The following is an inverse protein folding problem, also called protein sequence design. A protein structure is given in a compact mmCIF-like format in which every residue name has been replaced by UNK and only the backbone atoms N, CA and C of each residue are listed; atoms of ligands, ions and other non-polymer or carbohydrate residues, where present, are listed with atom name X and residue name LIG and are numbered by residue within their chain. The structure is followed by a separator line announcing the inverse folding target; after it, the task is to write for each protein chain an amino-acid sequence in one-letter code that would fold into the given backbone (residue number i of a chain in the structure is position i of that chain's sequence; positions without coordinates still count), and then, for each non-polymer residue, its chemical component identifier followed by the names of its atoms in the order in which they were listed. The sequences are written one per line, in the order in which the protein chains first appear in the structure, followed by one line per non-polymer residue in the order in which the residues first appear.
data_IF_632949104391
#
_entry.id   IF_632949104391
#
_cell.length_a   1.000
_cell.length_b   1.000
_cell.length_c   1.000
_cell.angle_alpha   90.00
_cell.angle_beta   90.00
_cell.angle_gamma   90.00
#
_symmetry.space_group_name_H-M   'P 1'
#
loop_
_entity.id
_entity.type
_entity.pdbx_description
1 polymer ?
#
# COMPACT_ATOMS: atom_id res chain seq x y z
N UNK A 1 7.52 -2.88 3.89
CA UNK A 1 6.78 -2.90 2.36
C UNK A 1 7.79 -4.43 2.20
N UNK A 2 6.98 -5.37 1.07
CA UNK A 2 7.74 -6.67 0.50
C UNK A 2 8.63 -5.85 -0.74
N UNK A 3 7.57 -5.06 -1.23
CA UNK A 3 8.22 -4.77 -2.59
C UNK A 3 7.94 -2.93 -2.94
N UNK A 4 8.63 -2.84 -3.57
CA UNK A 4 8.12 -0.98 -4.05
C UNK A 4 7.24 -0.64 -5.29
N UNK A 5 7.23 -0.15 -6.20
CA UNK A 5 6.29 -0.03 -7.32
C UNK A 5 7.44 1.19 -8.03
N UNK A 6 7.36 0.60 -9.40
CA UNK A 6 7.34 1.60 -10.14
C UNK A 6 6.94 2.69 -10.52
N UNK A 7 6.91 4.27 -10.09
CA UNK A 7 6.30 5.27 -10.64
C UNK A 7 5.97 5.89 -11.74
N UNK A 8 4.54 5.95 -12.12
CA UNK A 8 4.53 6.32 -13.48
C UNK A 8 4.79 7.93 -13.88
N UNK A 9 5.76 8.15 -13.98
CA UNK A 9 5.85 9.84 -14.27
C UNK A 9 5.58 10.39 -15.34
N UNK A 10 4.85 9.70 -15.91
CA UNK A 10 4.45 10.24 -17.65
C UNK A 10 3.09 10.49 -18.05
N UNK A 11 2.16 9.89 -16.90
CA UNK A 11 0.81 9.90 -16.67
C UNK A 11 0.16 11.34 -16.74
N UNK A 12 -0.83 11.46 -17.45
CA UNK A 12 -1.51 12.65 -17.41
C UNK A 12 -2.29 12.85 -16.27
N UNK A 13 -2.98 12.08 -15.62
CA UNK A 13 -3.64 12.24 -14.46
C UNK A 13 -2.94 12.87 -12.86
N UNK A 14 -1.68 12.72 -13.27
CA UNK A 14 -0.43 13.06 -12.25
C UNK A 14 -1.10 15.04 -12.16
N UNK A 15 -1.30 15.58 -13.38
CA UNK A 15 -1.17 16.75 -13.78
C UNK A 15 -2.07 17.61 -12.83
N UNK A 16 -3.02 17.07 -12.01
CA UNK A 16 -4.50 18.09 -11.38
C UNK A 16 -3.76 18.33 -10.00
N UNK A 17 -2.89 17.28 -9.84
CA UNK A 17 -1.85 17.63 -8.38
C UNK A 17 -1.10 18.76 -8.64
N UNK A 18 0.15 18.84 -9.78
CA UNK A 18 0.63 19.80 -10.65
C UNK A 18 -0.23 20.62 -10.45
N UNK A 19 -0.92 21.06 -11.01
CA UNK A 19 -2.09 22.48 -11.20
C UNK A 19 -2.45 22.92 -9.83
N UNK A 20 -2.83 22.00 -8.98
CA UNK A 20 -3.46 22.98 -7.79
C UNK A 20 -2.24 23.35 -6.63
N UNK A 21 -0.84 22.44 -6.74
CA UNK A 21 -0.28 23.27 -6.32
C UNK A 21 0.69 24.26 -6.99
N UNK A 22 0.55 24.64 -7.83
CA UNK A 22 0.87 25.78 -9.01
C UNK A 22 -0.29 26.81 -8.51
N UNK A 23 -1.29 26.56 -8.46
CA UNK A 23 -2.37 27.37 -8.03
C UNK A 23 -1.62 27.88 -6.33
N UNK A 24 -1.74 27.33 -6.07
CA UNK A 24 -0.63 27.66 -3.84
C UNK A 24 0.30 28.61 -4.70
N UNK A 25 1.32 28.00 -4.95
CA UNK A 25 2.49 28.83 -5.46
C UNK A 25 2.50 29.88 -6.03
N UNK A 26 1.01 30.59 -7.03
CA UNK A 26 0.73 31.42 -7.72
C UNK A 26 0.59 32.39 -6.33
N UNK A 27 -0.94 32.29 -5.94
CA UNK A 27 -1.26 33.06 -4.70
C UNK A 27 -0.42 33.15 -3.30
N UNK A 28 0.20 32.44 -3.07
CA UNK A 28 1.16 32.99 -2.04
C UNK A 28 1.93 34.27 -2.19
N UNK A 29 2.03 34.73 -3.33
CA UNK A 29 2.59 35.96 -3.47
C UNK A 29 1.34 37.29 -4.19
N UNK A 30 0.38 36.73 -3.98
CA UNK A 30 -0.12 37.63 -4.92
C UNK A 30 -1.41 39.04 -3.86
N UNK A 31 -1.57 39.91 -4.50
CA UNK A 31 -2.55 40.56 -3.98
C UNK A 31 -3.72 41.57 -4.82
N UNK A 32 -3.21 41.55 -5.65
CA UNK A 32 -4.53 41.86 -6.73
C UNK A 32 -5.77 41.04 -6.69
N UNK A 33 -6.60 41.87 -7.22
CA UNK A 33 -7.92 41.11 -7.45
C UNK A 33 -8.22 40.11 -8.33
N UNK A 34 -8.88 39.24 -8.02
CA UNK A 34 -8.80 37.64 -8.27
C UNK A 34 -9.17 37.81 -9.72
N UNK A 35 -8.17 37.33 -10.59
CA UNK A 35 -9.06 36.70 -12.16
C UNK A 35 -8.11 35.79 -12.62
N UNK A 36 -8.59 35.22 -13.73
CA UNK A 36 -8.40 33.86 -14.32
C UNK A 36 -7.00 33.57 -14.34
N UNK A 37 -6.34 34.91 -14.52
CA UNK A 37 -4.80 34.95 -14.64
C UNK A 37 -3.89 33.62 -13.38
N UNK A 38 -4.55 33.62 -12.43
CA UNK A 38 -4.21 33.21 -11.08
C UNK A 38 -3.81 31.51 -11.66
N UNK A 39 -4.74 31.27 -12.39
CA UNK A 39 -4.72 30.38 -13.31
C UNK A 39 -3.87 29.58 -13.80
N UNK A 40 -2.93 28.51 -14.12
CA UNK A 40 -2.68 28.05 -15.54
C UNK A 40 -3.75 27.58 -16.58
N UNK A 41 -3.18 28.24 -17.49
CA UNK A 41 -3.91 27.69 -18.68
C UNK A 41 -4.41 26.58 -18.60
N UNK A 42 -3.84 25.20 -18.59
CA UNK A 42 -4.54 24.16 -18.49
C UNK A 42 -5.41 23.82 -17.21
N UNK A 43 -5.36 24.49 -16.46
CA UNK A 43 -6.03 24.37 -14.93
C UNK A 43 -6.82 25.12 -15.00
N UNK A 44 -6.99 26.24 -15.38
CA UNK A 44 -8.26 27.62 -15.91
C UNK A 44 -9.27 26.44 -16.48
N UNK A 45 -8.96 25.96 -17.77
CA UNK A 45 -9.92 25.17 -18.48
C UNK A 45 -10.44 24.25 -17.42
N UNK A 46 -10.24 23.52 -16.34
CA UNK A 46 -10.42 22.31 -15.40
C UNK A 46 -11.54 23.10 -14.65
N UNK A 47 -11.16 24.13 -14.59
CA UNK A 47 -11.76 25.16 -13.42
C UNK A 47 -13.06 25.81 -14.18
N UNK A 48 -13.12 25.67 -15.06
CA UNK A 48 -14.27 26.27 -15.87
C UNK A 48 -15.49 25.37 -16.24
N UNK A 49 -14.80 24.03 -16.04
CA UNK A 49 -16.05 23.03 -16.49
C UNK A 49 -16.04 22.75 -15.10
N UNK A 50 -15.65 23.12 -13.99
CA UNK A 50 -16.19 22.80 -12.53
C UNK A 50 -16.85 24.43 -11.86
N UNK A 51 -17.56 25.06 -11.98
CA UNK A 51 -17.56 26.18 -11.74
C UNK A 51 -17.55 26.35 -10.23
N UNK A 52 -18.53 25.77 -9.63
CA UNK A 52 -18.73 25.80 -7.96
C UNK A 52 -17.72 24.69 -7.07
N UNK A 53 -17.44 23.86 -7.68
CA UNK A 53 -16.00 22.13 -7.40
C UNK A 53 -15.38 22.64 -6.99
N UNK A 54 -14.36 23.77 -8.11
CA UNK A 54 -13.36 24.48 -8.14
C UNK A 54 -13.10 25.95 -8.17
N UNK A 55 -13.46 26.31 -9.06
CA UNK A 55 -13.20 27.64 -9.39
C UNK A 55 -13.56 28.86 -8.25
N UNK A 56 -15.13 28.62 -7.50
CA UNK A 56 -15.45 28.96 -7.18
C UNK A 56 -14.43 28.77 -5.34
N UNK A 57 -13.95 27.33 -4.87
CA UNK A 57 -13.80 26.99 -3.78
C UNK A 57 -11.93 27.85 -4.03
N UNK A 58 -11.55 27.74 -5.11
CA UNK A 58 -10.33 28.72 -5.42
C UNK A 58 -10.64 30.06 -4.76
N UNK A 59 -11.20 30.62 -5.61
CA UNK A 59 -11.52 32.13 -5.28
C UNK A 59 -12.21 32.51 -3.45
N UNK A 60 -12.64 31.35 -3.13
CA UNK A 60 -13.24 31.09 -1.93
C UNK A 60 -11.82 31.51 -1.09
N UNK A 61 -10.86 30.58 -1.08
CA UNK A 61 -9.53 30.73 -0.33
C UNK A 61 -8.76 31.65 -0.70
N UNK A 62 -8.46 32.20 -1.83
CA UNK A 62 -8.07 33.35 -2.12
C UNK A 62 -8.43 34.49 -1.30
N UNK A 63 -9.78 34.73 -1.19
CA UNK A 63 -10.32 35.48 -0.87
C UNK A 63 -9.82 35.88 0.86
N UNK A 64 -9.97 34.49 1.00
CA UNK A 64 -9.70 34.45 2.73
C UNK A 64 -7.98 35.01 3.10
N UNK A 65 -7.14 34.55 2.49
CA UNK A 65 -5.78 34.67 2.41
C UNK A 65 -5.10 36.05 1.97
N UNK A 66 -6.06 36.29 0.82
CA UNK A 66 -5.48 37.50 0.52
C UNK A 66 -4.92 38.87 1.19
N UNK A 67 -5.68 39.03 1.84
CA UNK A 67 -5.03 40.44 2.88
C UNK A 67 -3.90 39.82 4.25
N UNK A 68 -3.25 38.81 4.08
CA UNK A 68 -3.10 37.92 5.07
C UNK A 68 -1.22 38.56 4.81
N UNK A 69 -0.45 38.92 6.12
CA UNK A 69 1.10 39.15 6.01
C UNK A 69 1.75 38.17 5.45
N UNK A 70 2.97 38.32 4.41
CA UNK A 70 3.13 37.66 3.97
C UNK A 70 4.24 36.23 4.23
N UNK A 71 4.29 36.35 5.97
CA UNK A 71 4.85 34.88 6.55
C UNK A 71 3.53 33.89 6.79
N UNK A 72 1.85 34.66 6.68
CA UNK A 72 1.13 33.51 6.92
C UNK A 72 0.83 33.15 5.95
N UNK A 73 1.08 33.82 4.47
CA UNK A 73 0.69 33.06 3.33
C UNK A 73 1.83 32.03 2.76
N UNK A 74 3.20 32.52 2.76
CA UNK A 74 3.95 31.40 3.32
C UNK A 74 3.61 29.71 3.67
N UNK A 75 3.63 30.53 5.07
CA UNK A 75 3.32 29.31 5.98
C UNK A 75 2.58 28.44 5.67
N UNK A 76 1.16 28.86 5.24
CA UNK A 76 0.10 28.02 4.74
C UNK A 76 0.33 27.22 3.30
N UNK A 77 1.16 27.85 2.05
CA UNK A 77 1.07 27.42 1.10
C UNK A 77 2.18 26.11 0.99
N UNK A 78 2.87 27.10 2.13
CA UNK A 78 4.59 25.74 2.58
C UNK A 78 4.00 24.74 3.23
N UNK A 79 3.30 24.62 4.10
CA UNK A 79 2.07 23.43 4.58
C UNK A 79 1.95 22.51 3.62
N UNK A 80 0.77 23.32 2.92
CA UNK A 80 0.36 22.40 1.45
C UNK A 80 0.94 21.77 0.75
N UNK A 81 2.42 22.64 0.26
CA UNK A 81 3.67 21.75 -0.43
C UNK A 81 4.17 20.80 -0.08
N UNK A 82 4.48 20.80 1.30
CA UNK A 82 5.64 19.85 2.16
C UNK A 82 4.37 18.77 2.47
N UNK A 83 3.05 19.19 2.86
CA UNK A 83 1.91 17.85 2.93
C UNK A 83 1.67 17.29 1.72
N UNK A 84 2.68 17.46 0.51
CA UNK A 84 2.67 16.97 -0.98
C UNK A 84 4.02 15.83 -0.77
N UNK A 85 4.85 16.05 -0.16
CA UNK A 85 6.22 15.26 0.31
C UNK A 85 6.24 14.02 0.65
N UNK A 86 5.80 13.50 -0.14
CA UNK A 86 4.99 12.00 0.19
C UNK A 86 5.97 10.76 1.06
N UNK A 87 7.42 11.57 0.01
CA UNK A 87 8.77 10.39 0.88
C UNK A 87 9.42 11.33 1.69
N UNK A 88 9.14 12.78 2.15
CA UNK A 88 9.56 13.36 3.13
C UNK A 88 8.45 13.01 4.30
N UNK A 89 7.87 13.25 4.65
CA UNK A 89 7.33 12.26 5.26
C UNK A 89 6.99 10.95 5.54
N UNK A 90 7.71 10.31 4.72
CA UNK A 90 8.12 8.93 5.10
C UNK A 90 8.96 8.59 6.01
N UNK A 91 10.29 9.90 5.57
CA UNK A 91 11.48 9.86 6.08
C UNK A 91 11.58 10.12 8.03
N UNK A 92 10.18 10.80 7.88
CA UNK A 92 9.78 11.57 9.53
C UNK A 92 10.45 12.98 9.37
N UNK A 93 10.60 13.94 8.55
CA UNK A 93 11.37 14.84 8.15
C UNK A 93 9.77 15.83 8.20
N UNK A 94 9.33 15.48 7.68
CA UNK A 94 7.92 16.65 8.04
C UNK A 94 6.90 16.13 8.75
N UNK A 95 5.73 16.28 9.82
CA UNK A 95 4.65 15.71 9.82
C UNK A 95 3.04 16.53 9.31
N UNK A 96 2.63 16.24 8.43
CA UNK A 96 1.67 17.35 7.76
C UNK A 96 0.16 17.23 8.94
N UNK A 97 -0.19 18.27 9.28
CA UNK A 97 -1.34 18.54 9.95
C UNK A 97 -2.34 18.05 9.50
N UNK A 98 -3.33 17.57 10.86
CA UNK A 98 -4.50 16.91 10.34
C UNK A 98 -5.67 18.40 9.90
N UNK A 99 -6.09 17.44 9.17
CA UNK A 99 -8.04 18.58 8.31
C UNK A 99 -8.72 17.68 8.20
N UNK A 100 -9.14 16.87 9.53
CA UNK A 100 -10.36 16.19 9.42
C UNK A 100 -11.81 16.81 9.32
N UNK A 101 -12.99 15.76 9.14
CA UNK A 101 -14.59 16.35 9.28
C UNK A 101 -14.73 17.45 10.33
N UNK A 102 -14.02 17.54 11.40
CA UNK A 102 -14.11 18.59 12.74
C UNK A 102 -13.78 20.17 11.68
N UNK A 103 -12.94 20.32 11.03
CA UNK A 103 -11.82 21.27 10.41
C UNK A 103 -13.29 22.60 10.09
N UNK A 104 -12.90 23.43 10.51
CA UNK A 104 -14.00 24.89 10.62
C UNK A 104 -13.34 26.06 9.52
N UNK A 105 -13.72 26.88 9.42
CA UNK A 105 -13.50 28.21 8.63
C UNK A 105 -12.21 27.74 7.27
N UNK A 106 -11.49 28.05 7.74
CA UNK A 106 -10.39 28.56 6.05
C UNK A 106 -9.98 26.61 5.83
N UNK A 107 -9.73 25.89 7.14
CA UNK A 107 -9.08 24.54 7.13
C UNK A 107 -10.50 23.77 6.69
N UNK A 108 -11.90 23.88 6.95
CA UNK A 108 -13.06 23.12 6.39
C UNK A 108 -12.74 23.58 4.66
N UNK A 109 -12.67 25.29 4.36
CA UNK A 109 -12.52 25.13 2.71
C UNK A 109 -12.19 24.22 2.21
N UNK A 110 -10.00 24.57 2.62
CA UNK A 110 -9.28 23.50 2.51
C UNK A 110 -10.04 22.32 1.89
N UNK A 111 -10.02 21.61 3.23
CA UNK A 111 -10.59 20.01 3.17
C UNK A 111 -11.45 19.69 1.78
N UNK A 112 -12.11 20.63 1.78
CA UNK A 112 -13.96 19.82 0.67
C UNK A 112 -13.11 19.85 -0.60
N UNK A 113 -12.76 21.25 -0.94
CA UNK A 113 -11.70 21.89 -2.34
C UNK A 113 -10.40 20.41 -2.22
N UNK A 114 -9.74 20.08 -1.73
CA UNK A 114 -8.98 18.71 -1.48
C UNK A 114 -9.58 17.18 -2.03
N UNK A 115 -10.72 17.29 -1.38
CA UNK A 115 -11.84 16.05 -1.27
C UNK A 115 -12.44 16.03 -2.84
N UNK A 116 -12.79 17.39 -3.16
CA UNK A 116 -13.76 17.50 -3.81
C UNK A 116 -12.15 16.96 -5.53
N UNK A 117 -11.22 17.42 -5.47
CA UNK A 117 -10.42 17.24 -6.54
C UNK A 117 -9.99 15.69 -6.59
N UNK A 118 -10.64 15.05 -5.70
CA UNK A 118 -10.45 13.95 -5.62
C UNK A 118 -11.71 13.06 -6.32
N UNK A 119 -12.57 12.92 -5.58
CA UNK A 119 -13.69 12.71 -5.66
C UNK A 119 -14.60 13.24 -6.77
N UNK A 120 -14.53 14.26 -7.19
CA UNK A 120 -15.19 14.91 -8.75
C UNK A 120 -14.18 15.54 -9.41
N UNK A 121 -13.33 15.70 -9.80
CA UNK A 121 -12.22 16.82 -10.34
C UNK A 121 -11.48 15.19 -11.43
N UNK A 122 -10.67 14.84 -10.58
CA UNK A 122 -9.35 13.74 -10.71
C UNK A 122 -10.23 13.18 -11.80
N UNK A 123 -10.94 12.25 -11.77
CA UNK A 123 -11.73 11.29 -13.02
C UNK A 123 -12.94 11.35 -13.33
N UNK A 124 -13.46 13.30 -13.41
CA UNK A 124 -14.14 14.06 -14.06
C UNK A 124 -14.41 14.67 -15.67
N UNK A 125 -15.28 14.26 -16.06
CA UNK A 125 -15.36 14.75 -17.66
C UNK A 125 -14.85 15.50 -18.30
N UNK A 126 -14.67 17.05 -17.14
CA UNK A 126 -14.11 18.26 -17.70
C UNK A 126 -12.57 17.52 -17.81
N UNK A 127 -11.58 16.25 -16.80
CA UNK A 127 -10.42 16.44 -16.86
C UNK A 127 -10.39 15.33 -17.85
N UNK A 128 -11.52 14.40 -18.00
CA UNK A 128 -11.04 12.93 -19.13
C UNK A 128 -11.46 13.51 -20.23
N UNK A 129 -12.22 14.44 -20.60
CA UNK A 129 -12.40 14.94 -22.31
C UNK A 129 -10.97 15.93 -22.56
N UNK A 130 -10.68 16.57 -21.54
CA UNK A 130 -9.33 17.34 -22.03
C UNK A 130 -7.98 16.04 -22.46
N UNK A 131 -7.75 15.43 -21.74
CA UNK A 131 -6.70 14.58 -21.71
C UNK A 131 -6.83 13.17 -22.00
N UNK A 132 -8.20 13.23 -22.79
CA UNK A 132 -8.69 11.71 -23.45
C UNK A 132 -8.15 10.07 -22.38
N UNK A 133 -8.25 11.15 -20.44
CA UNK A 133 -8.07 9.89 -19.87
C UNK A 133 -9.10 9.73 -18.76
N UNK A 134 -8.52 8.41 -17.77
CA UNK A 134 -9.20 8.07 -16.90
C UNK A 134 -8.61 7.72 -15.77
N UNK A 135 -9.12 6.81 -14.56
CA UNK A 135 -8.37 6.61 -13.43
C UNK A 135 -8.46 5.01 -13.94
N UNK A 136 -9.18 4.10 -14.99
CA UNK A 136 -9.09 3.04 -15.72
C UNK A 136 -7.42 3.13 -16.31
N UNK A 137 -7.68 4.40 -17.24
CA UNK A 137 -5.84 4.34 -18.12
C UNK A 137 -4.82 4.45 -17.35
N UNK A 138 -4.62 4.98 -16.21
CA UNK A 138 -3.83 5.10 -15.15
C UNK A 138 -3.57 3.87 -14.72
N UNK A 139 -4.72 3.28 -14.35
CA UNK A 139 -4.06 1.60 -13.95
C UNK A 139 -3.89 0.72 -15.13
N UNK A 140 -4.30 0.79 -16.00
CA UNK A 140 -3.74 0.01 -16.98
C UNK A 140 -2.18 0.02 -17.75
N UNK A 141 -1.58 1.07 -17.26
CA UNK A 141 -0.75 1.69 -17.74
C UNK A 141 0.58 1.32 -16.61
N UNK A 142 0.14 1.62 -15.34
CA UNK A 142 0.32 1.40 -14.14
C UNK A 142 0.77 -0.06 -13.85
N UNK A 143 -0.08 -0.94 -13.73
CA UNK A 143 -0.42 -2.22 -14.11
C UNK A 143 0.70 -2.74 -15.00
N UNK A 144 0.88 -2.37 -16.52
CA UNK A 144 1.80 -2.82 -17.27
C UNK A 144 3.10 -2.62 -16.82
N UNK A 145 3.23 -1.26 -16.43
CA UNK A 145 4.60 -0.63 -15.58
C UNK A 145 5.50 -1.88 -14.60
N UNK A 146 4.38 -2.16 -13.63
CA UNK A 146 4.31 -3.24 -12.36
C UNK A 146 3.95 -4.38 -12.72
N UNK A 147 4.27 -5.25 -14.07
CA UNK A 147 3.56 -5.81 -14.47
C UNK A 147 4.32 -7.79 -13.66
N UNK A 148 5.05 -7.66 -12.72
CA UNK A 148 5.88 -8.74 -12.67
C UNK A 148 5.73 -8.46 -10.96
N UNK A 149 5.01 -7.26 -10.31
CA UNK A 149 4.06 -7.62 -9.02
C UNK A 149 2.33 -8.17 -8.66
N UNK A 150 2.44 -9.17 -8.65
CA UNK A 150 1.04 -10.13 -8.54
C UNK A 150 0.38 -10.68 -7.45
N UNK A 151 1.61 -10.27 -6.28
CA UNK A 151 1.08 -10.44 -4.60
C UNK A 151 0.94 -8.76 -4.33
N UNK A 152 0.08 -8.42 -3.36
CA UNK A 152 0.07 -7.53 -3.12
C UNK A 152 1.88 -6.70 -1.76
N UNK A 153 2.17 -5.61 -2.41
CA UNK A 153 3.67 -5.08 -2.02
C UNK A 153 3.02 -4.97 -0.24
N UNK A 154 2.06 -4.87 0.07
CA UNK A 154 2.39 -4.79 1.50
C UNK A 154 1.97 -5.96 2.20
N UNK A 155 1.64 -7.19 1.81
CA UNK A 155 0.98 -7.99 2.48
C UNK A 155 1.54 -9.43 2.07
N UNK A 156 1.95 -9.79 0.79
CA UNK A 156 2.40 -10.94 -0.18
C UNK A 156 1.24 -11.83 -0.26
N UNK A 157 0.09 -12.00 0.12
CA UNK A 157 -0.69 -12.76 0.35
C UNK A 157 -1.91 -12.67 -0.16
N UNK A 158 -2.68 -11.32 -0.95
CA UNK A 158 -3.43 -10.94 -1.43
C UNK A 158 -3.07 -10.76 -2.88
N UNK A 159 -3.58 -11.31 -4.11
CA UNK A 159 -3.56 -11.26 -4.97
C UNK A 159 -4.05 -9.48 -5.25
N UNK A 160 -3.71 -8.76 -6.52
CA UNK A 160 -3.38 -7.79 -7.34
C UNK A 160 -4.21 -7.75 -8.48
N UNK A 161 -5.52 -6.91 -8.55
CA UNK A 161 -6.20 -6.92 -9.94
C UNK A 161 -4.90 -6.18 -11.28
N UNK A 162 -4.61 -7.10 -12.37
CA UNK A 162 -4.49 -6.75 -13.43
C UNK A 162 -4.53 -5.59 -14.53
N UNK A 163 -3.96 -5.10 -15.27
CA UNK A 163 -4.59 -4.25 -16.83
C UNK A 163 -5.37 -5.08 -17.54
N UNK A 164 -5.40 -6.41 -17.18
CA UNK A 164 -6.29 -7.79 -18.30
C UNK A 164 -7.53 -8.19 -16.89
N UNK A 165 -7.90 -7.33 -16.18
CA UNK A 165 -9.04 -7.57 -15.42
C UNK A 165 -10.07 -6.87 -15.49
N UNK A 166 -11.49 -7.14 -15.78
CA UNK A 166 -12.38 -6.40 -15.86
C UNK A 166 -12.16 -5.24 -14.84
N UNK A 167 -12.51 -5.53 -13.61
CA UNK A 167 -12.05 -4.94 -12.44
C UNK A 167 -10.92 -3.96 -12.21
N UNK A 168 -10.70 -3.12 -10.97
CA UNK A 168 -9.65 -2.60 -10.83
C UNK A 168 -8.95 -2.51 -9.26
N UNK A 169 -8.24 -2.56 -8.50
CA UNK A 169 -7.89 -2.55 -6.98
C UNK A 169 -8.38 -1.04 -6.95
N UNK A 170 -8.75 -0.60 -5.78
CA UNK A 170 -9.10 0.65 -5.62
C UNK A 170 -7.45 1.38 -5.34
N UNK A 171 -6.89 2.46 -5.60
CA UNK A 171 -5.85 3.33 -4.77
C UNK A 171 -6.51 3.13 -3.38
N UNK A 172 -5.42 2.80 -2.40
CA UNK A 172 -5.14 3.13 -1.40
C UNK A 172 -4.93 4.61 -1.37
N UNK A 173 -5.04 5.64 -0.23
CA UNK A 173 -4.84 7.12 -0.17
C UNK A 173 -3.41 6.43 1.03
N UNK A 174 -2.43 5.96 1.05
CA UNK A 174 -1.30 5.83 1.79
C UNK A 174 -1.75 7.06 3.28
N UNK A 175 -1.46 8.25 3.21
CA UNK A 175 -1.88 9.14 3.76
C UNK A 175 -3.45 9.40 3.54
N UNK A 176 -4.75 8.91 4.67
CA UNK A 176 -5.95 8.69 4.37
C UNK A 176 -6.15 10.55 3.98
N UNK A 177 -7.65 10.21 2.80
CA UNK A 177 -7.51 11.77 2.67
C UNK A 177 -8.84 12.37 3.25
N UNK A 178 -8.98 11.52 4.26
CA UNK A 178 -10.22 12.14 5.36
C UNK A 178 -9.32 12.51 6.57
N UNK A 179 -7.84 12.65 7.10
CA UNK A 179 -6.99 12.89 8.11
C UNK A 179 -6.04 14.10 6.98
N UNK A 180 -5.61 13.79 5.94
CA UNK A 180 -4.60 15.05 5.43
C UNK A 180 -5.03 14.81 3.74
N UNK A 181 -5.79 15.56 3.90
CA UNK A 181 -6.65 16.34 2.24
C UNK A 181 -5.71 16.47 1.19
N UNK A 182 -4.51 17.25 2.04
CA UNK A 182 -3.95 17.92 0.62
C UNK A 182 -2.96 17.02 -0.03
N UNK A 183 -3.04 15.89 0.35
CA UNK A 183 -2.42 14.69 -0.42
C UNK A 183 -3.06 14.04 -1.31
N UNK A 184 -4.79 13.96 -1.42
CA UNK A 184 -5.71 13.88 -1.85
C UNK A 184 -5.96 13.21 -3.06
N UNK A 185 -5.39 13.72 -4.29
CA UNK A 185 -5.38 13.54 -5.55
C UNK A 185 -3.57 13.68 -6.13
N UNK A 186 -2.57 13.22 -4.93
CA UNK A 186 -0.83 13.18 -5.48
C UNK A 186 -1.13 11.56 -5.49
N UNK A 187 -0.74 11.01 -6.80
CA UNK A 187 -0.21 9.61 -6.95
C UNK A 187 0.94 9.25 -6.16
N UNK A 188 1.41 9.65 -5.93
CA UNK A 188 2.89 9.37 -4.57
C UNK A 188 1.88 8.78 -3.46
N UNK A 189 0.61 9.23 -3.30
CA UNK A 189 -0.28 8.86 -2.01
C UNK A 189 -0.99 8.05 -2.51
N UNK A 190 -1.43 7.98 -3.88
CA UNK A 190 -2.31 7.08 -4.48
C UNK A 190 -1.64 5.80 -4.79
N UNK A 191 -1.96 4.82 -4.02
CA UNK A 191 -1.33 3.09 -4.14
C UNK A 191 -2.30 2.15 -4.13
N UNK A 192 -2.51 1.34 -5.64
CA UNK A 192 -2.46 0.24 -5.46
C UNK A 192 -2.25 -0.92 -4.85
N UNK A 193 -3.53 -1.50 -3.45
CA UNK A 193 -3.06 -2.85 -2.79
C UNK A 193 -4.56 -3.16 -2.58
N UNK A 194 -3.93 -4.65 -2.08
CA UNK A 194 -5.29 -5.86 -2.49
C UNK A 194 -6.50 -5.27 -1.46
N UNK A 195 -7.80 -5.90 -1.92
CA UNK A 195 -8.69 -5.28 -0.47
C UNK A 195 -8.95 -5.55 0.81
N UNK A 196 -7.80 -6.51 1.15
CA UNK A 196 -8.07 -6.66 2.34
C UNK A 196 -7.18 -6.02 3.20
N UNK A 197 -6.24 -5.28 2.60
CA UNK A 197 -5.23 -4.73 2.73
C UNK A 197 -6.12 -3.06 3.00
N UNK A 198 -6.24 -2.52 2.21
CA UNK A 198 -7.22 -1.43 1.90
C UNK A 198 -8.47 -1.61 2.23
N UNK A 199 -8.35 -2.73 3.16
CA UNK A 199 -10.24 -2.76 4.27
C UNK A 199 -10.17 -1.81 5.20
N UNK A 200 -11.44 -1.59 6.00
CA UNK A 200 -11.69 -1.27 7.53
C UNK A 200 -10.82 -2.05 8.17
N UNK A 201 -11.30 -2.88 8.33
CA UNK A 201 -10.93 -4.03 9.23
C UNK A 201 -9.26 -3.87 9.50
N UNK A 202 -8.65 -3.50 8.49
CA UNK A 202 -7.00 -3.37 8.37
C UNK A 202 -6.34 -2.01 8.44
N UNK A 203 -6.35 -1.04 6.87
CA UNK A 203 -6.27 -0.09 7.43
C UNK A 203 -7.01 0.88 6.95
N UNK A 204 -7.86 1.03 6.47
CA UNK A 204 -8.99 1.54 6.29
C UNK A 204 -8.63 2.81 6.39
N UNK A 205 -9.02 4.34 6.94
CA UNK A 205 -8.60 5.51 7.16
C UNK A 205 -7.81 5.60 8.50
N UNK A 206 -7.07 4.98 9.43
CA UNK A 206 -6.49 5.09 10.40
C UNK A 206 -5.57 6.00 9.77
N UNK A 207 -4.90 6.90 10.96
CA UNK A 207 -3.50 7.37 10.86
C UNK A 207 -2.56 7.08 11.20
N UNK A 208 -1.74 7.18 9.69
CA UNK A 208 -0.45 6.16 9.59
C UNK A 208 0.42 7.40 9.87
N UNK A 209 0.46 8.72 10.23
CA UNK A 209 1.73 9.26 10.55
C UNK A 209 1.76 9.09 12.06
N UNK A 210 0.55 9.21 12.67
CA UNK A 210 0.27 9.19 13.87
C UNK A 210 0.59 7.10 14.57
N UNK A 211 0.23 6.50 13.72
CA UNK A 211 0.74 4.88 14.18
C UNK A 211 2.29 4.66 13.57
N UNK A 212 2.89 6.21 13.23
CA UNK A 212 4.56 5.51 12.50
C UNK A 212 5.38 5.72 13.77
N UNK A 213 6.04 4.52 13.65
CA UNK A 213 7.19 4.47 14.99
C UNK A 213 8.48 5.20 14.37
N UNK A 214 8.38 5.92 15.59
CA UNK A 214 9.82 6.83 15.23
C UNK A 214 9.79 7.85 13.92
N UNK A 215 8.46 7.81 13.68
CA UNK A 215 8.20 8.31 12.44
C UNK A 215 8.98 8.34 11.14
N UNK A 216 9.22 6.43 11.34
CA UNK A 216 9.26 6.70 10.22
C UNK A 216 8.22 5.29 9.32
N UNK A 217 8.65 5.55 7.76
CA UNK A 217 7.28 4.82 6.81
C UNK A 217 7.85 4.17 5.84
N UNK A 218 7.65 3.28 5.31
CA UNK A 218 8.19 2.33 3.58
C UNK A 218 7.39 3.51 3.03
N UNK A 219 8.22 3.91 1.83
CA UNK A 219 7.79 4.98 0.85
C UNK A 219 7.59 3.60 -0.36
N UNK A 220 6.07 3.82 -0.86
CA UNK A 220 6.25 3.08 -1.49
C UNK A 220 6.77 2.89 -2.95
N UNK A 221 6.84 4.00 -3.28
CA UNK A 221 7.82 4.11 -4.34
C UNK A 221 9.71 4.31 -4.54
N UNK A 222 9.83 4.00 -3.31
CA UNK A 222 11.26 3.96 -3.01
C UNK A 222 11.90 3.07 -3.92
N UNK A 223 12.34 2.94 -4.98
CA UNK A 223 13.55 1.86 -6.18
C UNK A 223 14.80 1.35 -5.18
N UNK A 224 15.09 2.07 -4.07
CA UNK A 224 16.16 1.48 -3.73
C UNK A 224 15.76 0.50 -2.41
N UNK A 225 14.58 0.59 -1.92
CA UNK A 225 14.21 -0.17 -1.07
C UNK A 225 14.31 -2.18 -1.72
N UNK A 226 15.27 -2.83 -0.64
CA UNK A 226 15.19 -4.16 -0.85
C UNK A 226 14.32 -4.70 -0.08
N UNK A 227 13.46 -5.80 -0.29
CA UNK A 227 12.55 -6.59 0.09
C UNK A 227 12.96 -6.91 1.76
N UNK A 228 11.92 -7.35 2.26
CA UNK A 228 11.66 -8.25 3.48
C UNK A 228 11.98 -9.39 3.70
N UNK A 229 12.76 -10.23 4.46
CA UNK A 229 12.80 -11.60 4.82
C UNK A 229 11.71 -11.57 5.78
N UNK A 230 11.25 -12.64 6.27
CA UNK A 230 10.73 -13.27 7.52
C UNK A 230 11.09 -14.40 7.52
N UNK A 231 11.34 -15.06 8.89
CA UNK A 231 11.19 -16.73 9.37
C UNK A 231 10.38 -16.75 9.97
N UNK A 232 10.00 -17.70 10.77
CA UNK A 232 9.09 -18.63 11.99
C UNK A 232 9.73 -19.44 12.44
N UNK A 233 9.27 -19.38 13.90
CA UNK A 233 9.63 -20.30 14.93
C UNK A 233 8.58 -20.62 15.77
N UNK A 234 8.22 -21.91 16.34
CA UNK A 234 7.45 -22.47 17.07
C UNK A 234 7.44 -21.99 18.38
N UNK A 235 7.14 -21.08 18.95
CA UNK A 235 7.27 -20.84 20.77
C UNK A 235 6.18 -22.13 21.57
N UNK A 236 5.16 -22.66 21.37
CA UNK A 236 4.28 -23.31 21.95
C UNK A 236 3.61 -24.45 20.62
N UNK A 237 4.42 -25.59 20.44
CA UNK A 237 3.87 -26.85 19.81
C UNK A 237 2.33 -27.53 20.26
N UNK A 238 1.87 -27.79 19.29
CA UNK A 238 0.49 -28.54 19.49
C UNK A 238 0.73 -29.76 18.87
N UNK A 239 -0.49 -30.42 18.84
CA UNK A 239 -1.13 -31.69 18.26
C UNK A 239 -1.85 -30.96 17.09
N UNK A 240 -2.63 -30.32 17.76
CA UNK A 240 -3.65 -29.46 16.59
C UNK A 240 -2.69 -27.76 16.02
N UNK A 241 -2.50 -28.21 14.79
CA UNK A 241 -1.94 -27.07 14.01
C UNK A 241 -2.77 -25.52 14.09
N UNK A 242 -3.72 -25.51 14.32
CA UNK A 242 -4.76 -24.28 14.79
C UNK A 242 -4.42 -23.62 16.36
N UNK A 243 -3.41 -24.50 17.38
CA UNK A 243 -3.03 -23.77 18.34
C UNK A 243 -1.47 -23.64 18.64
N UNK A 244 -0.46 -23.81 17.30
CA UNK A 244 0.28 -23.47 17.48
C UNK A 244 0.55 -22.08 17.60
N UNK A 245 1.70 -21.90 18.24
CA UNK A 245 2.38 -20.52 18.79
C UNK A 245 3.61 -20.27 18.36
N UNK A 246 3.58 -18.97 16.83
CA UNK A 246 4.19 -18.19 16.52
C UNK A 246 4.81 -17.48 16.68
N UNK A 247 6.19 -17.17 16.58
CA UNK A 247 7.26 -16.47 16.35
C UNK A 247 7.87 -16.21 15.30
N UNK A 248 7.45 -14.50 14.48
CA UNK A 248 7.59 -14.45 13.39
C UNK A 248 8.76 -13.56 13.61
N UNK A 249 10.34 -13.57 12.68
CA UNK A 249 11.28 -12.30 12.36
C UNK A 249 11.45 -11.63 11.28
N UNK A 250 11.01 -10.26 11.30
CA UNK A 250 11.25 -9.63 10.10
C UNK A 250 12.62 -9.13 10.30
N UNK A 251 12.88 -9.30 9.05
CA UNK A 251 14.25 -8.64 8.12
C UNK A 251 14.72 -7.76 7.05
N UNK A 252 15.04 -6.93 7.23
CA UNK A 252 15.59 -6.49 6.03
C UNK A 252 16.74 -5.74 5.88
N UNK A 253 17.52 -5.87 4.83
CA UNK A 253 18.95 -5.87 4.93
C UNK A 253 19.73 -4.35 4.54
N UNK A 254 18.59 -3.31 4.70
CA UNK A 254 19.09 -2.11 4.74
C UNK A 254 18.24 -1.35 6.23
N UNK A 255 18.28 -2.50 7.59
CA UNK A 255 18.25 -2.17 8.86
C UNK A 255 17.10 -1.04 8.78
N UNK A 256 15.90 -1.10 8.04
CA UNK A 256 14.31 -0.53 7.95
C UNK A 256 13.54 -0.98 9.15
N UNK A 257 14.28 -1.03 10.72
CA UNK A 257 13.45 -1.90 11.69
C UNK A 257 12.17 -0.65 12.40
N UNK A 258 12.55 0.63 11.40
CA UNK A 258 11.15 1.12 12.26
C UNK A 258 10.43 1.52 11.16
N UNK A 259 10.62 1.56 10.50
CA UNK A 259 9.49 1.19 9.06
C UNK A 259 8.81 -0.30 9.06
N UNK A 260 9.15 -1.26 9.36
CA UNK A 260 8.97 -2.53 10.07
C UNK A 260 7.94 -2.42 10.89
N UNK A 261 8.54 -1.97 12.08
CA UNK A 261 7.34 -1.84 12.97
C UNK A 261 6.29 -0.63 12.57
N UNK A 262 6.63 0.46 12.29
CA UNK A 262 5.41 1.17 11.65
C UNK A 262 4.37 0.47 10.82
N UNK A 263 4.81 -0.22 9.55
CA UNK A 263 4.02 -1.39 8.70
C UNK A 263 3.20 -2.53 9.51
N UNK A 264 3.90 -2.86 10.68
CA UNK A 264 3.02 -4.38 11.31
C UNK A 264 2.47 -3.35 11.91
N UNK A 265 2.31 -1.98 12.66
CA UNK A 265 1.36 -2.00 13.15
C UNK A 265 0.01 -1.35 12.35
N UNK A 266 0.11 -0.47 10.93
CA UNK A 266 -1.01 0.13 10.47
C UNK A 266 -1.50 -1.00 9.83
N UNK A 267 -0.61 -2.01 9.37
CA UNK A 267 -1.54 -3.51 8.57
C UNK A 267 -1.74 -4.47 9.14
N UNK A 268 -1.53 -4.46 10.49
CA UNK A 268 -1.54 -5.73 11.38
C UNK A 268 -1.17 -7.35 10.86
N UNK A 269 0.33 -7.35 10.38
CA UNK A 269 1.20 -8.16 9.79
C UNK A 269 1.34 -9.01 10.29
N UNK A 270 1.55 -8.98 11.46
CA UNK A 270 1.72 -10.44 12.64
C UNK A 270 0.82 -10.83 12.60
N UNK A 271 -0.36 -10.37 13.34
CA UNK A 271 -1.76 -10.80 13.47
C UNK A 271 -1.83 -12.14 12.13
N UNK A 272 -2.27 -11.09 10.41
CA UNK A 272 -2.50 -11.72 9.51
C UNK A 272 -1.15 -12.89 9.00
N UNK A 273 -0.47 -12.89 9.58
CA UNK A 273 0.46 -13.93 8.67
C UNK A 273 0.52 -14.94 9.94
N UNK A 274 0.24 -14.81 11.15
CA UNK A 274 -0.31 -15.98 11.95
C UNK A 274 -1.35 -16.83 11.82
N UNK A 275 -2.50 -16.29 11.95
CA UNK A 275 -3.92 -16.40 10.94
C UNK A 275 -3.69 -17.03 10.00
N UNK A 276 -2.85 -16.53 8.95
CA UNK A 276 -2.81 -17.20 7.51
C UNK A 276 -1.74 -18.53 7.59
N UNK A 277 -1.22 -18.87 8.17
CA UNK A 277 0.31 -20.00 8.52
C UNK A 277 -1.35 -20.99 9.69
N UNK A 278 -1.43 -20.49 10.00
CA UNK A 278 -2.68 -21.57 10.98
C UNK A 278 -3.95 -22.27 10.56
N UNK A 279 -3.89 -21.40 9.40
CA UNK A 279 -5.31 -21.77 8.62
C UNK A 279 -4.72 -22.67 7.59
N UNK A 280 -3.10 -23.10 7.48
CA UNK A 280 -2.67 -23.76 6.28
C UNK A 280 -1.67 -24.48 6.43
N UNK A 281 -1.27 -24.43 7.48
CA UNK A 281 0.26 -25.12 7.77
C UNK A 281 0.10 -26.59 7.47
N UNK A 282 -0.84 -26.78 8.17
CA UNK A 282 -1.27 -28.20 7.72
C UNK A 282 -1.69 -28.93 6.31
N UNK A 283 -1.71 -27.89 5.20
CA UNK A 283 -2.25 -28.36 3.74
C UNK A 283 -1.14 -28.37 3.17
N UNK A 284 -0.09 -27.02 3.83
CA UNK A 284 1.38 -27.10 3.29
C UNK A 284 2.39 -28.74 3.50
N UNK A 285 2.28 -28.54 4.81
CA UNK A 285 2.93 -30.05 5.22
C UNK A 285 2.69 -30.89 4.78
N UNK A 286 1.05 -31.33 4.92
CA UNK A 286 0.66 -32.83 3.84
C UNK A 286 1.37 -32.73 2.48
N UNK A 287 1.40 -31.69 1.58
CA UNK A 287 1.22 -31.21 0.57
C UNK A 287 2.77 -31.99 -0.16
N UNK A 288 3.97 -31.41 1.36
CA UNK A 288 5.33 -31.83 1.21
C UNK A 288 5.62 -33.33 1.89
N UNK A 289 4.62 -33.50 2.61
CA UNK A 289 5.02 -35.55 2.91
C UNK A 289 4.41 -35.63 1.46
N UNK A 290 3.45 -35.77 0.93
CA UNK A 290 3.17 -36.36 -0.15
C UNK A 290 4.18 -36.01 -1.63
N UNK A 291 4.70 -35.34 -1.40
CA UNK A 291 5.52 -34.96 -2.39
C UNK A 291 6.56 -36.44 -2.07
N UNK A 292 7.47 -36.37 -0.64
CA UNK A 292 8.36 -37.00 -0.06
C UNK A 292 8.06 -38.34 0.17
N UNK A 293 6.91 -38.90 0.06
CA UNK A 293 6.78 -40.14 -0.03
C UNK A 293 5.67 -40.70 -1.28
N UNK A 294 6.00 -40.12 -2.44
CA UNK A 294 5.54 -40.05 -3.73
C UNK A 294 6.41 -41.67 -4.41
N UNK A 295 5.79 -42.62 -4.76
CA UNK A 295 6.36 -43.64 -5.59
C UNK A 295 7.10 -44.03 -6.20
N UNK A 296 6.39 -42.94 -7.33
CA UNK A 296 7.28 -42.13 -8.72
C UNK A 296 8.73 -41.59 -8.30
N UNK A 297 9.03 -40.85 -7.00
CA UNK A 297 10.24 -40.24 -7.33
C UNK A 297 11.13 -41.24 -5.67
N UNK A 298 10.22 -42.35 -5.72
CA UNK A 298 11.51 -43.05 -4.66
C UNK A 298 12.57 -43.92 -5.12
N UNK A 299 12.79 -43.78 -6.41
CA UNK A 299 14.17 -43.90 -6.90
C UNK A 299 15.17 -43.06 -6.17
N UNK A 300 14.95 -41.62 -6.00
CA UNK A 300 15.78 -40.72 -5.28
C UNK A 300 15.72 -40.83 -3.08
N UNK A 301 17.05 -40.62 -2.98
CA UNK A 301 16.99 -40.61 -1.50
C UNK A 301 15.88 -39.45 -0.86
N UNK A 302 15.55 -40.09 0.40
CA UNK A 302 14.97 -38.91 0.96
C UNK A 302 15.61 -37.88 1.10
N UNK A 303 17.03 -37.81 1.35
CA UNK A 303 17.78 -36.25 1.52
C UNK A 303 17.67 -35.62 -0.11
N UNK A 304 17.13 -36.29 -1.06
CA UNK A 304 17.70 -35.49 -2.72
C UNK A 304 15.87 -34.95 -2.68
N UNK A 305 14.99 -36.20 -2.43
CA UNK A 305 13.36 -35.43 -2.29
C UNK A 305 13.35 -34.22 -1.60
N UNK A 306 13.83 -34.07 -0.07
CA UNK A 306 13.66 -33.31 0.55
C UNK A 306 14.57 -31.29 -0.21
N UNK A 307 15.88 -32.34 -0.61
CA UNK A 307 16.77 -31.25 -1.41
C UNK A 307 15.77 -30.13 -2.36
N UNK A 308 15.00 -30.84 -3.71
CA UNK A 308 14.53 -30.98 -4.61
C UNK A 308 13.27 -30.10 -4.43
N UNK A 309 12.84 -30.56 -3.35
CA UNK A 309 11.21 -29.74 -2.62
C UNK A 309 11.80 -28.07 -2.12
N UNK A 310 12.62 -28.15 -1.57
CA UNK A 310 13.20 -27.19 -1.25
C UNK A 310 13.76 -25.78 -2.25
N UNK A 311 14.07 -26.71 -2.98
CA UNK A 311 15.19 -25.57 -4.28
C UNK A 311 13.55 -25.48 -5.18
N UNK A 312 12.72 -25.78 -5.26
CA UNK A 312 11.28 -25.85 -5.57
C UNK A 312 10.54 -24.14 -4.86
N UNK A 313 10.50 -24.72 -3.97
CA UNK A 313 9.86 -23.45 -3.01
C UNK A 313 10.60 -22.52 -2.77
N UNK A 314 12.33 -22.54 -3.16
CA UNK A 314 13.25 -21.71 -3.35
C UNK A 314 12.33 -20.76 -4.85
N UNK A 315 12.58 -21.37 -5.91
CA UNK A 315 11.86 -20.74 -6.68
C UNK A 315 10.61 -19.83 -7.12
N UNK A 316 9.86 -20.61 -6.29
CA UNK A 316 8.36 -20.25 -6.49
C UNK A 316 8.91 -18.67 -5.50
N UNK A 317 9.78 -18.60 -4.42
CA UNK A 317 9.74 -17.37 -3.92
C UNK A 317 10.35 -16.17 -4.62
N UNK A 318 11.31 -16.87 -5.12
CA UNK A 318 12.42 -15.84 -5.92
C UNK A 318 11.65 -15.69 -7.19
N UNK A 319 10.15 -16.14 -7.41
CA UNK A 319 9.49 -15.55 -8.59
C UNK A 319 8.00 -14.98 -7.98
N UNK A 320 8.32 -14.53 -6.75
CA UNK A 320 7.48 -13.67 -5.86
C UNK A 320 5.99 -14.28 -6.44
N UNK A 321 5.47 -15.72 -6.09
CA UNK A 321 4.45 -16.72 -6.19
C UNK A 321 4.02 -16.84 -4.59
N UNK A 322 4.89 -16.85 -3.78
CA UNK A 322 4.83 -17.10 -2.62
C UNK A 322 5.63 -16.72 -1.61
N UNK A 323 5.12 -15.23 -0.70
CA UNK A 323 6.32 -15.05 0.66
C UNK A 323 5.99 -15.66 1.72
N UNK A 324 5.13 -16.54 2.10
CA UNK A 324 4.79 -16.62 3.66
C UNK A 324 4.96 -18.32 3.57
N UNK A 325 4.77 -19.39 2.42
CA UNK A 325 4.52 -20.61 2.72
C UNK A 325 5.89 -21.12 3.13
N UNK A 326 7.47 -21.13 2.06
CA UNK A 326 8.41 -21.49 2.42
C UNK A 326 8.46 -21.28 3.91
N UNK A 327 9.18 -19.85 4.45
CA UNK A 327 9.47 -19.63 5.73
C UNK A 327 8.73 -20.47 6.50
N UNK A 328 7.61 -20.15 6.46
CA UNK A 328 6.67 -20.78 7.59
C UNK A 328 6.73 -22.53 7.31
N UNK A 329 6.12 -23.03 6.47
CA UNK A 329 6.98 -24.41 6.35
C UNK A 329 8.50 -24.96 6.85
N UNK A 330 9.40 -24.16 6.36
CA UNK A 330 10.57 -24.53 7.08
C UNK A 330 10.80 -24.29 8.35
N UNK A 331 10.43 -23.63 9.23
CA UNK A 331 9.79 -23.19 10.56
C UNK A 331 8.94 -24.46 11.27
N UNK A 332 8.30 -24.56 10.63
CA UNK A 332 6.83 -26.08 10.88
C UNK A 332 7.64 -27.43 11.02
N UNK A 333 8.97 -27.37 9.87
CA UNK A 333 9.64 -28.81 10.02
C UNK A 333 10.82 -28.89 10.90
N UNK A 334 11.20 -27.59 11.32
CA UNK A 334 12.35 -27.33 12.31
C UNK A 334 11.64 -27.35 13.46
N UNK A 335 10.56 -27.21 14.10
CA UNK A 335 10.09 -27.24 15.11
C UNK A 335 8.85 -27.81 15.74
N UNK A 336 8.24 -28.21 15.20
CA UNK A 336 6.91 -29.14 15.22
C UNK A 336 6.56 -30.29 15.49
N UNK A 337 7.54 -31.14 16.28
CA UNK A 337 7.30 -32.50 16.67
C UNK A 337 5.89 -33.50 16.74
N UNK A 338 5.00 -32.54 17.33
CA UNK A 338 4.02 -33.18 17.74
C UNK A 338 2.92 -32.99 16.81
N UNK A 339 2.98 -31.75 16.12
CA UNK A 339 2.01 -31.94 14.72
C UNK A 339 2.58 -33.10 14.13
N UNK A 340 3.76 -32.87 13.69
CA UNK A 340 3.91 -33.96 12.31
C UNK A 340 4.24 -35.23 12.63
N UNK A 341 4.34 -35.39 13.94
CA UNK A 341 4.22 -36.90 14.47
C UNK A 341 2.71 -37.34 14.32
N UNK A 342 1.55 -36.23 14.07
CA UNK A 342 0.52 -37.15 14.45
C UNK A 342 -0.18 -36.74 12.63
N UNK A 343 -0.34 -35.96 12.17
CA UNK A 343 -0.33 -35.74 10.86
C UNK A 343 0.30 -36.71 9.94
N UNK A 344 1.22 -37.40 10.05
CA UNK A 344 1.98 -38.61 9.37
C UNK A 344 1.28 -40.00 10.08
N UNK A 345 1.23 -40.27 11.14
CA UNK A 345 0.36 -40.91 11.97
C UNK A 345 -1.05 -41.02 11.24
N UNK A 346 -1.84 -40.14 10.95
CA UNK A 346 -3.20 -40.01 10.57
C UNK A 346 -3.20 -40.93 9.23
N UNK A 347 -2.11 -40.06 8.16
CA UNK A 347 -2.12 -41.29 6.97
C UNK A 347 -2.11 -42.67 6.59
N UNK A 348 -1.14 -43.62 8.14
CA UNK A 348 -1.29 -44.96 7.82
C UNK A 348 -2.60 -45.50 8.79
N UNK A 349 -3.53 -44.46 9.33
CA UNK A 349 -4.36 -44.95 10.35
C UNK A 349 -6.15 -45.11 9.53
N UNK A 350 -5.46 -44.35 7.57
CA UNK A 350 -6.97 -44.41 6.87
C UNK A 350 -6.70 -46.05 6.25
N UNK A 351 -7.85 -47.67 6.25
CA UNK A 351 -7.73 -48.04 5.62
C UNK A 351 -7.66 -48.03 4.58
N UNK A 352 -7.32 -48.98 3.84
CA UNK A 352 -7.33 -49.21 1.98
C UNK A 352 -8.84 -49.43 1.87
N UNK A 353 -9.51 -48.08 1.20
CA UNK A 353 -10.67 -48.39 0.59
C UNK A 353 -11.00 -49.61 -0.40
N UNK A 354 -11.48 -50.39 0.58
CA UNK A 354 -11.69 -51.58 -0.01
C UNK A 354 -12.77 -52.14 -1.37
#
# INVERSE_FOLDING_TARGET
MIRSYKYLDSAVQLRLHEFIIAYFNRIEFETAIFDDSFFGADFLEIADRHPQILKQQCIAVYNHIKDWNQVDKTNLCSQIRDSNDIANICQGNFAPSIIDRHATGLNKLLRDLFLDLYNQVLDGDGFNEKYTTNLRTHFNDFSRLNSDITLCPICGIGELKKHTDLARDQYDHYLPKSIYPFSSVNFKNLVPICIDCNSTQVKGSKDVVALAFNHRLFYLYDTNHHGISVSFNITVDSINTENIQWQITFTNPDGKNDEIESWKTIYNIEGRYKGFVNGRIEKWFRHYWTYLTDSDLAKYSEVDRKLFYNKWMEKDEECHLNFIRKPALTGFLNDSVLSQASLQARQYSIPPIA
#
